data_IF_176552955769
#
_entry.id   IF_176552955769
#
_cell.length_a   1.000
_cell.length_b   1.000
_cell.length_c   1.000
_cell.angle_alpha   90.00
_cell.angle_beta   90.00
_cell.angle_gamma   90.00
#
_symmetry.space_group_name_H-M   'P 1'
#
loop_
_entity.id
_entity.type
_entity.pdbx_description
1 polymer ?
#
# COMPACT_ATOMS: atom_id res chain seq x y z
N UNK A 1 18.35 -8.68 0.07
CA UNK A 1 18.03 -7.58 0.87
C UNK A 1 18.20 -6.55 -0.38
N UNK A 2 18.82 -6.80 -1.61
CA UNK A 2 18.42 -5.87 -2.82
C UNK A 2 17.48 -5.88 -3.53
N UNK A 3 16.46 -7.66 -3.27
CA UNK A 3 15.36 -7.68 -3.92
C UNK A 3 14.64 -7.30 -3.23
N UNK A 4 14.36 -7.34 -2.16
CA UNK A 4 13.43 -6.62 -1.25
C UNK A 4 13.53 -4.84 -1.22
N UNK A 5 14.48 -4.37 -1.96
CA UNK A 5 14.18 -3.10 -1.86
C UNK A 5 13.84 -2.64 -3.22
N UNK A 6 14.46 -3.48 -4.07
CA UNK A 6 14.17 -3.06 -5.78
C UNK A 6 12.09 -3.85 -5.85
N UNK A 7 11.50 -4.69 -5.27
CA UNK A 7 10.63 -5.22 -5.36
C UNK A 7 9.54 -4.02 -4.31
N UNK A 8 10.03 -3.25 -3.21
CA UNK A 8 9.43 -2.06 -2.57
C UNK A 8 9.85 -0.55 -3.51
N UNK A 9 10.09 -0.86 -4.50
CA UNK A 9 10.41 0.48 -5.25
C UNK A 9 11.50 1.55 -4.07
N UNK A 10 12.60 0.99 -3.53
CA UNK A 10 13.50 2.02 -2.80
C UNK A 10 14.77 1.56 -3.56
N UNK A 11 15.27 1.33 -4.33
CA UNK A 11 16.10 1.86 -5.37
C UNK A 11 17.04 3.27 -4.77
N UNK A 12 16.33 4.12 -4.34
CA UNK A 12 17.01 5.25 -4.25
C UNK A 12 18.21 4.84 -3.00
N UNK A 13 17.81 4.30 -2.21
CA UNK A 13 18.73 3.59 -0.57
C UNK A 13 20.36 3.05 -1.81
N UNK A 14 20.38 2.54 -3.05
CA UNK A 14 21.68 2.39 -3.66
C UNK A 14 22.55 4.06 -4.21
N UNK A 15 21.54 5.24 -3.79
CA UNK A 15 22.31 5.87 -4.17
C UNK A 15 22.37 6.84 -3.28
N UNK A 16 22.57 6.27 -1.95
CA UNK A 16 22.43 6.88 -0.40
C UNK A 16 24.28 7.32 -0.81
N UNK A 17 24.96 7.68 -0.03
CA UNK A 17 26.39 7.93 0.03
C UNK A 17 27.47 6.84 1.04
N UNK A 18 26.95 6.03 1.46
CA UNK A 18 27.07 4.49 2.19
C UNK A 18 25.90 3.42 1.74
N UNK A 19 25.31 3.55 0.86
CA UNK A 19 24.44 2.54 0.23
C UNK A 19 23.57 2.11 1.46
N UNK A 20 23.66 0.77 1.87
CA UNK A 20 22.97 -0.13 2.68
C UNK A 20 22.88 0.19 4.21
N UNK A 21 24.30 0.97 3.80
CA UNK A 21 25.10 1.40 5.11
C UNK A 21 24.93 2.66 5.94
N UNK A 22 24.21 3.34 5.01
CA UNK A 22 23.89 4.88 5.28
C UNK A 22 23.22 5.07 7.09
N UNK A 23 23.56 6.15 7.47
CA UNK A 23 23.15 6.26 8.41
C UNK A 23 21.10 6.53 8.44
N UNK A 24 20.40 6.37 9.22
CA UNK A 24 19.25 6.67 8.98
C UNK A 24 19.24 7.61 10.76
N UNK A 25 18.91 8.73 10.47
CA UNK A 25 18.57 9.83 11.96
C UNK A 25 17.18 9.31 12.68
N UNK A 26 16.83 9.28 13.78
CA UNK A 26 15.76 9.35 14.75
C UNK A 26 14.46 9.40 13.65
N UNK A 27 13.77 8.24 14.07
CA UNK A 27 12.61 8.71 13.41
C UNK A 27 12.48 8.65 11.77
N UNK A 28 13.46 8.22 11.18
CA UNK A 28 13.67 8.29 10.07
C UNK A 28 13.37 9.92 9.06
N UNK A 29 14.01 10.75 10.00
CA UNK A 29 13.60 12.68 9.49
C UNK A 29 14.71 12.77 8.73
N UNK A 30 15.56 12.10 8.13
CA UNK A 30 16.56 12.42 6.80
C UNK A 30 15.56 11.56 5.31
N UNK A 31 14.23 10.66 5.66
CA UNK A 31 13.67 10.79 4.76
C UNK A 31 12.82 10.91 4.23
N UNK A 32 11.78 11.06 3.48
CA UNK A 32 10.67 11.55 2.92
C UNK A 32 9.65 10.61 3.45
N UNK A 33 8.08 11.08 3.83
CA UNK A 33 7.04 9.94 3.92
C UNK A 33 7.00 8.67 3.11
N UNK A 34 7.37 8.65 1.92
CA UNK A 34 7.00 7.73 1.06
C UNK A 34 8.33 6.75 1.12
N UNK A 35 9.56 7.45 0.72
CA UNK A 35 10.90 6.64 1.65
C UNK A 35 10.74 5.60 2.28
N UNK A 36 9.97 6.82 3.63
CA UNK A 36 9.83 5.53 4.66
C UNK A 36 8.73 4.35 4.59
N UNK A 37 7.74 4.90 4.13
CA UNK A 37 6.68 3.56 3.43
C UNK A 37 7.72 2.42 2.80
N UNK A 38 8.13 2.48 1.76
CA UNK A 38 9.25 2.22 1.21
C UNK A 38 10.29 1.05 1.68
N UNK A 39 10.75 1.89 2.63
CA UNK A 39 11.73 1.22 3.40
C UNK A 39 11.06 0.12 4.24
N UNK A 40 9.90 0.21 5.00
CA UNK A 40 8.97 -0.03 5.70
C UNK A 40 8.55 -1.48 5.30
N UNK A 41 8.20 -1.55 3.90
CA UNK A 41 7.34 -2.80 2.56
C UNK A 41 8.24 -3.45 2.59
N UNK A 42 10.19 -3.12 2.40
CA UNK A 42 11.15 -3.51 1.51
C UNK A 42 11.28 -4.77 3.11
N UNK A 43 11.12 -3.86 4.08
CA UNK A 43 11.56 -4.98 5.64
C UNK A 43 10.30 -5.69 5.78
N UNK A 44 9.28 -5.75 5.62
CA UNK A 44 8.31 -6.71 5.95
C UNK A 44 8.37 -7.97 4.82
N UNK A 45 9.05 -7.61 3.62
CA UNK A 45 9.23 -8.74 2.20
C UNK A 45 10.35 -9.33 2.35
N UNK A 46 11.69 -9.16 3.69
CA UNK A 46 12.66 -9.81 3.95
C UNK A 46 12.30 -11.36 4.74
N UNK A 47 10.98 -11.03 5.55
CA UNK A 47 10.37 -11.98 6.42
C UNK A 47 9.70 -12.40 5.06
N UNK A 48 9.90 -14.16 5.19
CA UNK A 48 8.60 -14.63 4.31
C UNK A 48 7.35 -15.34 5.25
N UNK A 49 6.26 -14.67 5.25
CA UNK A 49 4.48 -14.44 6.19
C UNK A 49 3.82 -15.42 4.83
N UNK A 50 3.12 -15.89 5.70
CA UNK A 50 1.60 -16.49 5.45
C UNK A 50 0.46 -15.43 5.59
N UNK A 51 1.25 -14.67 6.10
CA UNK A 51 -0.04 -13.04 6.27
C UNK A 51 0.70 -11.84 6.35
N UNK A 52 0.97 -10.56 5.28
CA UNK A 52 1.29 -9.43 5.10
C UNK A 52 -0.35 -8.49 5.21
N UNK A 53 0.15 -7.93 6.63
CA UNK A 53 -0.61 -6.60 6.71
C UNK A 53 0.27 -5.20 6.62
N UNK A 54 -0.59 -4.49 5.03
CA UNK A 54 -0.23 -2.77 5.02
C UNK A 54 -1.35 -2.07 5.90
N UNK A 55 -0.91 -2.15 6.66
CA UNK A 55 -1.55 -0.76 7.21
C UNK A 55 -1.38 0.75 6.69
N UNK A 56 -2.09 1.82 6.05
CA UNK A 56 -1.61 2.53 5.49
C UNK A 56 -0.72 2.74 4.75
N UNK A 57 0.21 1.93 4.39
CA UNK A 57 1.49 1.73 3.73
C UNK A 57 1.35 2.27 2.35
N UNK A 58 0.79 3.44 1.62
CA UNK A 58 0.73 3.52 0.41
C UNK A 58 0.26 4.87 0.33
N UNK A 59 0.06 5.42 1.35
CA UNK A 59 -0.41 7.10 1.76
C UNK A 59 0.01 7.85 0.85
N UNK A 60 1.83 7.83 1.15
CA UNK A 60 2.30 8.63 0.59
C UNK A 60 3.22 8.41 -0.78
N UNK A 61 2.78 7.44 -1.33
CA UNK A 61 3.26 7.03 -2.66
C UNK A 61 2.83 8.00 -3.65
N UNK A 62 3.47 8.82 -4.66
CA UNK A 62 2.49 8.76 -6.17
C UNK A 62 2.43 7.73 -6.69
N UNK A 63 1.10 8.10 -7.95
CA UNK A 63 0.48 6.86 -8.59
C UNK A 63 1.55 5.69 -9.47
N UNK A 64 2.94 6.46 -10.18
CA UNK A 64 3.52 5.36 -10.37
C UNK A 64 3.99 4.74 -9.73
N UNK A 65 4.75 5.12 -8.79
CA UNK A 65 5.55 4.49 -7.40
C UNK A 65 4.32 3.34 -7.41
N UNK A 66 3.30 3.54 -6.87
CA UNK A 66 2.31 2.97 -6.05
C UNK A 66 1.89 1.88 -6.93
N UNK A 67 1.56 1.93 -8.11
CA UNK A 67 1.14 1.26 -9.28
C UNK A 67 2.60 0.23 -9.42
N UNK A 68 3.48 0.24 -9.84
CA UNK A 68 4.49 -0.68 -9.68
C UNK A 68 4.83 -1.08 -8.09
N UNK A 69 4.77 -0.39 -7.19
CA UNK A 69 5.26 -1.34 -6.07
C UNK A 69 3.94 -2.71 -5.84
N UNK A 70 2.23 -2.07 -5.94
CA UNK A 70 1.58 -3.09 -5.68
C UNK A 70 1.47 -4.39 -7.04
N UNK A 71 1.84 -3.68 -8.24
CA UNK A 71 2.38 -5.14 -9.46
C UNK A 71 3.42 -6.12 -8.64
N UNK A 72 4.59 -5.86 -8.22
CA UNK A 72 5.68 -6.58 -7.10
C UNK A 72 4.99 -6.80 -6.11
N UNK A 73 4.36 -6.53 -5.29
CA UNK A 73 4.09 -7.43 -4.06
C UNK A 73 2.91 -8.31 -4.44
N UNK A 74 2.36 -8.32 -5.37
CA UNK A 74 1.50 -9.59 -6.21
C UNK A 74 2.53 -10.77 -6.21
N UNK A 75 3.69 -10.46 -6.64
CA UNK A 75 4.41 -11.49 -7.23
C UNK A 75 5.69 -11.82 -5.46
N UNK A 76 5.70 -11.02 -4.70
CA UNK A 76 6.50 -11.81 -3.73
C UNK A 76 5.43 -11.90 -2.43
N UNK A 77 4.22 -11.49 -2.64
CA UNK A 77 3.52 -11.98 -1.74
C UNK A 77 2.64 -13.46 -2.39
N UNK A 78 3.40 -13.73 -3.24
CA UNK A 78 2.41 -15.47 -4.07
C UNK A 78 2.47 -16.52 -2.98
N UNK A 79 1.14 -17.28 -2.41
CA UNK A 79 1.27 -18.24 -1.26
C UNK A 79 1.24 -17.65 -0.22
N UNK A 80 0.64 -16.50 0.27
CA UNK A 80 0.46 -15.77 1.53
C UNK A 80 -1.30 -15.10 1.20
N UNK A 81 -1.42 -14.84 2.30
CA UNK A 81 -2.49 -14.01 2.64
C UNK A 81 -2.29 -12.71 2.73
N UNK A 82 -3.02 -11.49 1.67
CA UNK A 82 -2.53 -10.01 2.32
C UNK A 82 -3.59 -9.16 2.24
N UNK A 83 -3.72 -8.71 3.76
CA UNK A 83 -4.18 -7.62 4.70
C UNK A 83 -3.74 -5.90 3.95
N UNK A 84 -4.85 -5.33 3.53
CA UNK A 84 -4.40 -4.17 3.43
C UNK A 84 -5.30 -3.05 3.98
N UNK A 85 -5.03 -1.96 4.62
CA UNK A 85 -6.12 -1.34 4.91
C UNK A 85 -5.89 0.38 4.11
N UNK A 86 -6.43 0.98 3.85
CA UNK A 86 -6.25 2.12 2.96
C UNK A 86 -7.68 2.53 3.07
N UNK A 87 -6.96 3.74 2.92
CA UNK A 87 -8.29 4.87 2.58
C UNK A 87 -8.47 5.40 1.05
N UNK A 88 -7.76 4.76 0.10
CA UNK A 88 -7.72 5.24 -1.34
C UNK A 88 -8.70 4.12 -1.82
N UNK A 89 -9.36 3.50 -2.68
CA UNK A 89 -10.04 3.18 -3.69
C UNK A 89 -9.34 2.41 -4.64
N UNK A 90 -8.55 3.72 -5.09
CA UNK A 90 -7.37 2.95 -6.09
C UNK A 90 -6.74 1.84 -5.59
N UNK A 91 -6.94 1.98 -3.93
CA UNK A 91 -5.36 0.86 -3.83
C UNK A 91 -5.85 -0.69 -3.32
N UNK A 92 -7.67 -1.02 -3.71
CA UNK A 92 -7.69 -1.77 -3.28
C UNK A 92 -9.00 -2.32 -4.51
N UNK A 93 -8.99 -1.79 -5.11
CA UNK A 93 -9.50 -2.21 -6.65
C UNK A 93 -9.89 -3.25 -7.20
N UNK A 94 -8.47 -4.01 -7.24
CA UNK A 94 -7.81 -5.50 -7.49
C UNK A 94 -8.28 -6.56 -6.10
N UNK A 95 -8.70 -6.04 -5.12
CA UNK A 95 -8.66 -6.96 -4.13
C UNK A 95 -9.57 -7.93 -4.27
N UNK A 96 -9.51 -9.15 -3.99
CA UNK A 96 -10.34 -10.34 -4.10
C UNK A 96 -11.45 -9.88 -2.91
N UNK A 97 -11.70 -9.40 -1.57
CA UNK A 97 -12.57 -9.48 -1.17
C UNK A 97 -12.08 -7.86 -0.20
N UNK A 98 -12.98 -6.97 -0.07
CA UNK A 98 -12.87 -6.01 0.28
C UNK A 98 -14.40 -5.90 1.54
N UNK A 99 -13.69 -5.16 2.60
CA UNK A 99 -14.24 -4.93 3.78
C UNK A 99 -14.26 -3.32 4.05
N UNK A 100 -15.92 -2.99 4.06
CA UNK A 100 -15.99 -1.15 4.15
C UNK A 100 -16.76 -1.57 5.49
N UNK A 101 -15.72 -0.83 6.18
CA UNK A 101 -16.50 -0.56 7.76
C UNK A 101 -16.72 1.72 7.74
N UNK A 102 -17.66 1.43 8.49
CA UNK A 102 -18.92 2.48 9.19
C UNK A 102 -18.88 2.77 10.45
N UNK A 103 -18.65 3.86 11.34
CA UNK A 103 -18.87 3.88 12.61
C UNK A 103 -18.50 2.53 13.58
N UNK A 104 -17.31 1.94 13.23
CA UNK A 104 -16.89 0.62 13.83
C UNK A 104 -17.70 -0.68 13.64
N UNK A 105 -18.38 -0.84 12.69
CA UNK A 105 -19.44 -1.89 11.68
C UNK A 105 -19.15 -2.24 10.67
N UNK A 106 -19.36 -3.54 10.12
CA UNK A 106 -19.27 -3.53 8.42
C UNK A 106 -19.98 -3.26 8.04
N UNK A 107 -20.12 -2.15 6.97
CA UNK A 107 -21.44 -1.51 6.52
C UNK A 107 -21.69 -2.53 4.91
N UNK A 108 -20.85 -3.52 4.36
CA UNK A 108 -20.78 -4.38 3.54
C UNK A 108 -18.97 -5.10 3.04
N UNK A 109 -19.62 -6.01 2.30
CA UNK A 109 -18.22 -6.85 2.33
C UNK A 109 -18.60 -7.62 0.38
N UNK A 110 -17.29 -7.21 0.11
CA UNK A 110 -17.51 -7.49 -1.44
C UNK A 110 -16.40 -7.32 -2.57
N UNK A 111 -16.75 -7.74 -3.64
CA UNK A 111 -14.90 -6.86 -4.83
C UNK A 111 -16.18 -6.00 -4.62
N UNK A 112 -15.36 -4.78 -5.81
CA UNK A 112 -14.86 -3.02 -5.99
C UNK A 112 -16.71 -3.19 -7.18
N UNK A 113 -16.95 -3.95 -7.67
CA UNK A 113 -18.34 -4.23 -7.93
C UNK A 113 -19.92 -4.64 -7.52
N UNK A 114 -19.47 -5.56 -6.68
CA UNK A 114 -20.30 -5.68 -5.98
C UNK A 114 -20.82 -4.85 -4.89
N UNK A 115 -20.10 -4.33 -4.16
CA UNK A 115 -19.67 -2.15 -3.73
C UNK A 115 -20.51 -1.47 -4.31
N UNK A 116 -20.19 -1.23 -5.30
CA UNK A 116 -20.40 -0.06 -6.14
C UNK A 116 -21.94 -0.55 -6.21
N UNK A 117 -22.17 -1.54 -6.53
CA UNK A 117 -24.38 -1.83 -6.70
C UNK A 117 -24.64 -1.83 -5.70
N UNK A 118 -24.22 -2.51 -4.71
CA UNK A 118 -25.16 -2.65 -3.52
C UNK A 118 -24.68 -1.74 -2.10
N UNK A 119 -23.80 -1.25 -1.77
CA UNK A 119 -23.13 -0.64 -0.49
C UNK A 119 -22.74 1.13 -0.96
N UNK A 120 -24.39 1.40 -0.20
CA UNK A 120 -23.94 3.13 -0.09
C UNK A 120 -22.78 3.98 0.31
N UNK A 121 -22.52 3.16 1.31
CA UNK A 121 -21.23 3.69 2.17
C UNK A 121 -19.99 3.63 1.34
N UNK A 122 -19.63 2.62 0.69
CA UNK A 122 -18.86 2.55 -1.08
C UNK A 122 -18.82 3.28 -1.88
N UNK A 123 -20.27 3.68 -2.00
CA UNK A 123 -20.59 4.42 -3.44
C UNK A 123 -20.05 6.04 -3.22
N UNK A 124 -20.01 6.41 -1.69
CA UNK A 124 -19.91 7.64 -1.44
C UNK A 124 -18.26 7.95 -1.31
N UNK A 125 -17.46 7.27 -0.54
CA UNK A 125 -16.41 7.20 -0.84
C UNK A 125 -15.95 7.17 -1.86
N UNK A 126 -16.06 6.11 -3.14
CA UNK A 126 -15.68 6.18 -4.46
C UNK A 126 -16.69 7.37 -4.96
N UNK A 127 -17.18 8.11 -4.86
CA UNK A 127 -17.86 9.64 -5.61
C UNK A 127 -16.75 10.23 -5.37
N UNK A 128 -16.47 10.52 -3.57
CA UNK A 128 -16.15 11.14 -2.88
C UNK A 128 -14.38 11.45 -3.26
N UNK A 129 -13.62 10.68 -4.11
CA UNK A 129 -12.68 10.42 -4.46
C UNK A 129 -12.42 10.79 -6.14
N UNK A 130 -13.51 10.45 -6.52
CA UNK A 130 -13.80 11.02 -8.21
C UNK A 130 -13.80 12.24 -8.42
N UNK A 131 -14.03 13.23 -7.30
CA UNK A 131 -14.16 14.54 -7.55
C UNK A 131 -13.28 15.32 -6.90
N UNK A 132 -12.00 15.03 -6.12
CA UNK A 132 -10.85 15.67 -5.77
C UNK A 132 -9.74 15.15 -6.72
N UNK A 133 -10.23 14.44 -8.29
CA UNK A 133 -8.70 14.13 -8.99
C UNK A 133 -8.90 15.37 -10.55
N UNK A 134 -9.86 16.41 -10.51
CA UNK A 134 -9.87 17.33 -11.32
C UNK A 134 -10.01 18.59 -10.95
N UNK A 135 -8.89 19.03 -9.81
CA UNK A 135 -8.09 20.16 -9.22
C UNK A 135 -6.40 20.11 -9.93
#
# INVERSE_FOLDING_TARGET
>A
MLHALSAAQADFVTELPEGLFSHTAQGGTNFSGGQKQRLAIARALMKKADLYIFDDSFSALDFKTDSALRKALKEETKGAAVLIIAQRINTILNADQIVVLNEGKIAGIGTHRELMEGCSVYQEIAKSQMRGGEE
#
